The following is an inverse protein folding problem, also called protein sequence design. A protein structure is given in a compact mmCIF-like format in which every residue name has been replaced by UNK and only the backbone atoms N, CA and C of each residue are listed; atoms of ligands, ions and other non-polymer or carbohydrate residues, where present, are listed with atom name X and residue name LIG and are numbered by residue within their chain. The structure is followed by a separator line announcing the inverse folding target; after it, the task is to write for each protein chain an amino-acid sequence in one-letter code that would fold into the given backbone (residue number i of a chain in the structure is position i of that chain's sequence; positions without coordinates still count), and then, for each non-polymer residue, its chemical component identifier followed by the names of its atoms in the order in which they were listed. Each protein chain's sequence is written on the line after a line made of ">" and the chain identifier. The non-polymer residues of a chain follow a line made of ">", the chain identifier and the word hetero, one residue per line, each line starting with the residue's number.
data_IF_905090810097
#
_entry.id   IF_905090810097
#
_cell.length_a   1.000
_cell.length_b   1.000
_cell.length_c   1.000
_cell.angle_alpha   90.00
_cell.angle_beta   90.00
_cell.angle_gamma   90.00
#
_symmetry.space_group_name_H-M   'P 1'
#
loop_
_entity.id
_entity.type
_entity.pdbx_description
1 polymer ?
#
# COMPACT_ATOMS: atom_id res chain seq x y z
N UNK A 1 32.11 -41.25 -16.21
CA UNK A 1 31.23 -40.31 -16.13
C UNK A 1 30.43 -39.67 -15.42
N UNK A 2 31.19 -38.41 -15.84
CA UNK A 2 30.50 -36.86 -15.84
C UNK A 2 29.75 -36.55 -16.82
N UNK A 3 28.39 -35.90 -16.69
CA UNK A 3 27.39 -35.43 -17.72
C UNK A 3 27.47 -33.75 -16.73
N UNK A 4 28.29 -33.15 -17.57
CA UNK A 4 27.75 -31.58 -16.89
C UNK A 4 26.11 -30.97 -17.25
N UNK A 5 25.39 -30.94 -16.30
CA UNK A 5 24.48 -30.31 -16.56
C UNK A 5 24.88 -29.08 -16.66
N UNK A 6 24.24 -28.56 -17.88
CA UNK A 6 24.36 -27.07 -18.01
C UNK A 6 23.37 -26.68 -17.70
N UNK A 7 22.88 -25.17 -16.83
CA UNK A 7 22.21 -24.92 -16.55
C UNK A 7 21.44 -23.93 -17.74
N UNK A 8 20.68 -24.25 -18.38
CA UNK A 8 19.45 -23.72 -19.22
C UNK A 8 18.59 -22.55 -18.59
N UNK A 9 19.07 -21.38 -17.71
CA UNK A 9 18.54 -20.31 -17.24
C UNK A 9 18.44 -19.21 -19.01
N UNK A 10 17.62 -19.67 -19.63
CA UNK A 10 17.19 -18.88 -20.81
C UNK A 10 16.76 -17.30 -19.94
N UNK A 11 17.31 -16.23 -20.45
CA UNK A 11 16.98 -15.17 -20.02
C UNK A 11 15.53 -14.66 -20.61
N UNK A 12 14.53 -14.60 -19.09
CA UNK A 12 13.11 -14.96 -19.87
C UNK A 12 13.48 -13.02 -20.51
N UNK A 13 12.52 -13.01 -21.47
CA UNK A 13 12.37 -12.03 -22.55
C UNK A 13 12.10 -10.51 -21.78
N UNK A 14 12.66 -9.65 -22.44
CA UNK A 14 12.44 -8.23 -21.35
C UNK A 14 11.17 -7.93 -21.66
N UNK A 15 9.70 -8.06 -21.10
CA UNK A 15 8.50 -7.87 -21.35
C UNK A 15 8.09 -6.36 -21.95
N UNK A 16 7.90 -6.12 -23.06
CA UNK A 16 7.47 -4.39 -23.16
C UNK A 16 6.09 -4.33 -23.13
N UNK A 17 5.76 -5.37 -21.89
CA UNK A 17 4.40 -4.63 -20.85
C UNK A 17 5.22 -4.16 -19.66
N UNK A 18 6.59 -3.84 -19.75
CA UNK A 18 6.35 -3.31 -18.12
C UNK A 18 6.92 -1.51 -18.99
N UNK A 19 5.67 -0.87 -20.31
CA UNK A 19 5.44 0.47 -20.30
C UNK A 19 4.75 0.97 -19.19
N UNK A 20 5.48 1.36 -18.36
CA UNK A 20 4.80 1.79 -16.60
C UNK A 20 3.44 2.32 -16.78
N UNK A 21 2.80 1.06 -16.05
CA UNK A 21 1.35 1.21 -15.85
C UNK A 21 1.23 2.34 -14.46
N UNK A 22 1.27 3.58 -14.61
CA UNK A 22 0.77 4.49 -13.50
C UNK A 22 -0.47 3.72 -12.65
N UNK A 23 1.08 3.59 -11.63
CA UNK A 23 0.29 2.95 -10.34
C UNK A 23 -0.99 3.96 -9.99
N UNK A 24 -2.06 3.17 -9.58
CA UNK A 24 -3.04 3.95 -8.62
C UNK A 24 -2.68 4.92 -7.51
N UNK A 25 -2.46 5.68 -7.01
CA UNK A 25 -1.71 6.59 -5.66
C UNK A 25 -3.07 5.96 -4.77
N UNK A 26 -2.95 5.77 -3.65
CA UNK A 26 -3.90 5.16 -2.71
C UNK A 26 -3.69 6.41 -1.22
N UNK A 27 -4.27 7.41 -1.05
CA UNK A 27 -4.41 8.21 0.15
C UNK A 27 -3.82 6.98 1.06
N UNK A 28 -3.62 7.87 2.35
CA UNK A 28 -3.30 6.90 3.69
C UNK A 28 -4.21 6.85 4.36
N UNK A 29 -5.25 7.43 4.18
CA UNK A 29 -6.19 7.62 4.56
C UNK A 29 -7.30 6.70 4.66
N UNK A 30 -7.77 6.29 2.78
CA UNK A 30 -8.10 5.02 2.22
C UNK A 30 -7.48 3.71 2.53
N UNK A 31 -6.36 3.53 2.68
CA UNK A 31 -5.44 2.29 2.96
C UNK A 31 -5.87 2.29 4.61
N UNK A 32 -6.09 3.15 5.28
CA UNK A 32 -6.46 2.68 6.49
C UNK A 32 -8.08 2.16 6.51
N UNK A 33 -8.98 3.03 5.90
CA UNK A 33 -10.50 2.94 5.91
C UNK A 33 -10.30 1.30 5.38
N UNK A 34 -9.50 1.00 4.08
CA UNK A 34 -9.27 -0.21 3.73
C UNK A 34 -8.73 -1.61 5.17
N UNK A 35 -7.93 -1.35 5.84
CA UNK A 35 -7.93 -2.16 6.77
C UNK A 35 -8.43 -2.05 8.02
N UNK A 36 -9.68 -0.94 8.25
CA UNK A 36 -10.21 -1.09 9.19
C UNK A 36 -11.70 -2.22 8.65
N UNK A 37 -12.03 -2.42 7.45
CA UNK A 37 -13.05 -3.27 6.75
C UNK A 37 -12.16 -4.56 7.11
N UNK A 38 -10.70 -4.72 6.75
CA UNK A 38 -10.25 -6.11 7.09
C UNK A 38 -10.52 -6.67 8.53
N UNK A 39 -10.10 -5.47 9.18
CA UNK A 39 -10.33 -5.99 10.31
C UNK A 39 -12.19 -6.12 11.65
N UNK A 40 -12.85 -5.61 10.65
CA UNK A 40 -14.31 -5.83 10.90
C UNK A 40 -14.85 -7.32 10.49
N UNK A 41 -14.15 -7.99 9.85
CA UNK A 41 -13.91 -9.11 8.60
C UNK A 41 -14.95 -9.15 7.39
N UNK A 42 -15.01 -7.77 6.78
CA UNK A 42 -15.74 -7.34 5.56
C UNK A 42 -14.86 -7.85 4.42
N UNK A 43 -15.84 -9.06 3.42
CA UNK A 43 -15.02 -9.52 2.29
C UNK A 43 -14.34 -8.85 1.35
N UNK A 44 -13.02 -9.50 0.97
CA UNK A 44 -12.30 -8.72 0.53
C UNK A 44 -12.63 -8.60 -1.18
N UNK A 45 -13.83 -8.88 -1.24
CA UNK A 45 -14.31 -8.43 -3.19
C UNK A 45 -15.12 -7.14 -2.67
N UNK A 46 -15.79 -7.01 -1.38
CA UNK A 46 -16.76 -5.79 -1.36
C UNK A 46 -15.94 -4.59 -1.11
N UNK A 47 -14.25 -4.64 -0.59
CA UNK A 47 -13.73 -3.94 -0.53
C UNK A 47 -12.97 -3.03 -1.98
N UNK A 48 -13.03 -4.17 -2.66
CA UNK A 48 -12.06 -4.06 -4.14
C UNK A 48 -13.09 -3.64 -5.02
N UNK A 49 -14.91 -3.57 -4.67
CA UNK A 49 -15.64 -2.92 -5.26
C UNK A 49 -15.72 -1.49 -4.80
N UNK A 50 -15.60 -1.34 -3.30
CA UNK A 50 -15.77 0.10 -2.94
C UNK A 50 -14.89 1.17 -3.38
N UNK A 51 -13.04 1.02 -3.56
CA UNK A 51 -12.18 1.49 -3.30
C UNK A 51 -11.35 1.43 -4.77
N UNK A 52 -12.17 0.40 -5.58
CA UNK A 52 -11.44 0.13 -7.09
C UNK A 52 -9.99 -0.14 -7.52
N UNK A 53 -9.98 -1.51 -6.48
CA UNK A 53 -8.67 -1.68 -5.55
C UNK A 53 -7.98 -3.40 -6.07
N UNK A 54 -7.27 -3.34 -6.76
CA UNK A 54 -7.08 -4.69 -7.08
C UNK A 54 -6.78 -5.39 -5.77
N UNK A 55 -6.85 -6.93 -5.92
CA UNK A 55 -6.78 -7.67 -4.92
C UNK A 55 -5.61 -7.92 -3.97
N UNK A 56 -4.64 -7.61 -5.15
CA UNK A 56 -2.98 -7.99 -4.80
C UNK A 56 -2.37 -6.90 -3.92
N UNK A 57 -3.58 -5.84 -4.05
CA UNK A 57 -2.85 -4.37 -3.05
C UNK A 57 -3.64 -4.09 -1.74
N UNK A 58 -4.89 -5.01 -1.55
CA UNK A 58 -5.47 -5.77 -0.58
C UNK A 58 -4.58 -6.39 1.19
N UNK A 59 -3.97 -7.66 -0.25
CA UNK A 59 -2.97 -8.41 0.52
C UNK A 59 -1.86 -7.53 0.62
N UNK A 60 -0.95 -6.24 0.17
CA UNK A 60 -0.33 -5.48 0.44
C UNK A 60 -0.63 -5.34 1.74
N UNK A 61 -1.58 -4.43 1.76
CA UNK A 61 -2.30 -3.60 2.74
C UNK A 61 -2.17 -4.78 4.23
N UNK A 62 -2.54 -6.03 4.18
CA UNK A 62 -2.62 -6.75 4.99
C UNK A 62 -1.14 -7.27 5.66
N UNK A 63 -0.30 -7.53 4.94
CA UNK A 63 1.35 -8.04 5.36
C UNK A 63 1.79 -6.39 5.91
N UNK A 64 1.57 -5.16 5.45
CA UNK A 64 1.88 -3.87 6.01
C UNK A 64 0.98 -3.28 6.81
N UNK A 65 0.62 -3.81 7.49
CA UNK A 65 -0.64 -3.27 8.59
C UNK A 65 0.29 -2.41 9.95
N UNK A 66 1.55 -2.64 10.23
CA UNK A 66 2.19 -2.08 11.23
C UNK A 66 2.67 -0.79 11.11
N UNK A 67 3.29 -0.65 9.45
CA UNK A 67 4.17 0.36 8.74
C UNK A 67 2.91 1.49 8.36
N UNK A 68 1.61 0.88 8.42
CA UNK A 68 0.48 1.83 8.22
C UNK A 68 -0.07 3.01 9.75
N UNK A 69 -0.14 1.94 10.33
CA UNK A 69 -0.78 2.03 11.55
C UNK A 69 0.73 3.47 12.49
N UNK A 70 2.38 3.01 11.90
CA UNK A 70 2.91 4.21 12.28
C UNK A 70 3.19 5.33 11.57
N UNK A 71 2.66 5.09 10.60
CA UNK A 71 2.28 6.23 9.86
C UNK A 71 1.40 7.23 9.87
N UNK A 72 0.01 6.91 10.31
CA UNK A 72 -0.52 7.50 10.97
C UNK A 72 -0.71 8.22 12.17
N UNK A 73 0.06 7.23 13.35
CA UNK A 73 0.44 7.94 14.07
C UNK A 73 1.60 9.28 14.69
N UNK A 74 2.23 9.31 13.07
CA UNK A 74 3.16 10.37 12.98
C UNK A 74 2.43 11.87 12.54
N UNK A 75 1.40 11.05 11.67
CA UNK A 75 0.25 12.16 10.82
C UNK A 75 -0.50 12.74 11.59
N UNK A 76 -1.00 12.22 12.73
CA UNK A 76 -1.79 12.50 13.83
C UNK A 76 -1.35 14.01 14.91
N UNK A 77 0.19 13.10 14.97
CA UNK A 77 1.36 14.30 15.69
C UNK A 77 1.60 15.76 14.95
N UNK A 78 1.47 15.29 13.72
CA UNK A 78 1.75 16.55 12.98
C UNK A 78 0.72 17.65 13.19
N UNK A 79 -0.61 17.01 12.72
CA UNK A 79 -2.27 17.94 13.06
C UNK A 79 -2.19 18.26 13.77
N UNK A 80 -1.53 17.83 14.99
CA UNK A 80 -1.49 18.29 16.55
C UNK A 80 -0.39 20.14 16.25
N UNK A 81 0.32 19.98 15.62
CA UNK A 81 1.36 21.27 15.90
C UNK A 81 0.85 22.46 14.78
N UNK A 82 -0.37 22.31 14.55
CA UNK A 82 -0.84 23.44 13.35
C UNK A 82 -1.57 24.17 14.59
N UNK A 83 -1.59 24.12 15.54
CA UNK A 83 -2.25 25.44 17.03
C UNK A 83 -1.36 25.97 17.24
N UNK A 84 -0.10 27.02 16.60
CA UNK A 84 0.29 27.84 16.24
C UNK A 84 0.53 29.43 15.42
N UNK A 85 -0.88 29.62 16.05
CA UNK A 85 -0.46 31.49 15.95
C UNK A 85 -1.99 31.88 16.02
N UNK A 86 -2.80 32.52 16.78
CA UNK A 86 -3.27 33.30 17.31
C UNK A 86 -3.31 33.80 18.74
N UNK A 87 -1.88 34.47 19.08
CA UNK A 87 -1.90 35.14 19.72
C UNK A 87 -1.26 36.75 19.70
N UNK A 88 -2.48 37.62 18.95
CA UNK A 88 -2.30 38.91 18.94
C UNK A 88 -3.16 39.58 20.30
N UNK A 89 -2.24 40.44 20.49
CA UNK A 89 -2.06 41.62 21.12
C UNK A 89 -3.29 41.97 22.51
N UNK A 90 -3.40 42.48 23.76
CA UNK A 90 -3.37 43.46 24.12
C UNK A 90 -1.89 43.53 24.86
#
# INVERSE_FOLDING_TARGET
>A
MAIEKVNKESPKPKCDYCKGVKKRKYTLEMKWEMLEMIKSGTRTCEIMRRFNCPESTICSLKKNKEALTASVNVFSRFSSSNRIFSDTSQ
#
